data_IF_754803338438
#
_entry.id   IF_754803338438
#
_cell.length_a   1.000
_cell.length_b   1.000
_cell.length_c   1.000
_cell.angle_alpha   90.00
_cell.angle_beta   90.00
_cell.angle_gamma   90.00
#
_symmetry.space_group_name_H-M   'P 1'
#
loop_
_entity.id
_entity.type
_entity.pdbx_description
1 polymer ?
#
# COMPACT_ATOMS: atom_id res chain seq x y z
N UNK A 1 30.61 24.21 -27.40
CA UNK A 1 31.50 24.86 -27.05
C UNK A 1 31.78 26.22 -27.31
N UNK A 2 31.99 27.28 -25.71
CA UNK A 2 32.04 28.45 -25.95
C UNK A 2 32.65 29.18 -26.93
N UNK A 3 32.16 30.20 -27.29
CA UNK A 3 33.40 31.06 -27.86
C UNK A 3 34.89 31.25 -27.62
N UNK A 4 35.84 31.73 -28.60
CA UNK A 4 37.32 31.31 -28.33
C UNK A 4 38.08 32.90 -28.75
N UNK A 5 38.76 33.75 -27.67
CA UNK A 5 39.44 34.62 -28.18
C UNK A 5 41.24 34.41 -28.33
N UNK A 6 41.74 34.69 -28.96
CA UNK A 6 42.92 34.84 -29.41
C UNK A 6 43.91 35.23 -28.19
N UNK A 7 44.95 35.70 -28.22
CA UNK A 7 46.02 36.62 -27.28
C UNK A 7 45.76 37.73 -27.87
N UNK A 8 46.06 38.92 -27.44
CA UNK A 8 46.07 40.61 -28.12
C UNK A 8 47.85 40.75 -28.31
N UNK A 9 47.13 41.63 -29.47
CA UNK A 9 48.71 42.05 -29.77
C UNK A 9 48.71 43.80 -30.01
N UNK A 10 49.56 44.43 -29.56
CA UNK A 10 50.04 45.30 -29.94
C UNK A 10 51.03 45.82 -31.13
N UNK A 11 51.07 46.83 -31.97
CA UNK A 11 51.27 46.96 -32.69
C UNK A 11 50.94 48.70 -32.41
N UNK A 12 52.60 49.39 -33.60
CA UNK A 12 52.23 50.79 -33.71
C UNK A 12 52.35 50.95 -34.68
N UNK A 13 51.81 52.16 -35.11
CA UNK A 13 51.58 52.92 -36.17
C UNK A 13 52.97 53.80 -36.66
N UNK A 14 52.84 54.62 -38.07
CA UNK A 14 54.27 55.11 -38.47
C UNK A 14 54.15 56.19 -37.97
N UNK A 15 53.24 56.82 -37.11
CA UNK A 15 52.72 57.86 -35.76
C UNK A 15 53.30 57.64 -34.85
N UNK A 16 53.59 56.60 -34.18
CA UNK A 16 54.03 55.98 -32.61
C UNK A 16 52.86 55.66 -31.92
N UNK A 17 50.98 55.63 -32.75
CA UNK A 17 50.16 55.22 -31.94
C UNK A 17 50.32 53.90 -31.48
N UNK A 18 49.65 53.87 -30.34
CA UNK A 18 49.08 52.07 -29.87
C UNK A 18 48.04 51.42 -30.72
N UNK A 19 48.18 50.75 -31.31
CA UNK A 19 47.26 49.66 -31.97
C UNK A 19 46.93 48.19 -31.44
N UNK A 20 45.52 48.03 -30.96
CA UNK A 20 44.81 46.22 -30.19
C UNK A 20 44.56 46.09 -31.26
N UNK A 21 44.99 44.54 -31.68
CA UNK A 21 43.93 44.16 -32.32
C UNK A 21 43.83 42.61 -31.49
N UNK A 22 42.33 42.16 -31.16
CA UNK A 22 41.93 40.72 -31.02
C UNK A 22 41.04 39.52 -31.92
N UNK A 23 41.53 38.50 -32.14
CA UNK A 23 40.75 37.51 -32.73
C UNK A 23 39.78 37.00 -31.93
N UNK A 24 38.67 36.48 -32.26
CA UNK A 24 37.28 35.90 -32.10
C UNK A 24 36.95 35.27 -32.54
N UNK A 25 36.72 33.81 -32.25
CA UNK A 25 36.37 32.91 -33.15
C UNK A 25 35.04 31.68 -32.33
N UNK A 26 34.39 31.17 -33.05
CA UNK A 26 33.18 30.36 -32.68
C UNK A 26 33.68 28.85 -33.50
N UNK A 27 33.42 28.38 -33.13
CA UNK A 27 33.72 26.78 -34.16
C UNK A 27 32.52 26.53 -34.51
N UNK A 28 31.72 25.83 -33.74
CA UNK A 28 30.05 25.72 -33.93
C UNK A 28 29.66 26.28 -34.88
N UNK A 29 29.66 27.46 -34.93
CA UNK A 29 28.86 28.58 -35.60
C UNK A 29 29.90 28.77 -37.24
N UNK A 30 30.95 28.58 -37.14
CA UNK A 30 32.15 28.74 -38.34
C UNK A 30 32.30 30.23 -38.60
N UNK A 31 32.07 31.01 -37.25
CA UNK A 31 32.55 32.83 -37.42
C UNK A 31 33.78 32.70 -37.19
N UNK A 32 34.21 34.09 -37.29
CA UNK A 32 35.96 34.52 -37.36
C UNK A 32 35.04 36.04 -37.20
N UNK A 33 36.37 36.75 -36.57
CA UNK A 33 36.33 38.32 -36.63
C UNK A 33 37.21 38.73 -35.72
N UNK A 34 38.50 39.48 -36.74
CA UNK A 34 39.04 40.47 -36.07
C UNK A 34 38.87 41.69 -35.61
N UNK A 35 38.86 41.95 -34.29
CA UNK A 35 38.54 43.44 -34.16
C UNK A 35 40.11 44.51 -33.83
N UNK A 36 39.98 45.89 -33.95
CA UNK A 36 41.27 46.17 -34.11
C UNK A 36 40.75 47.59 -33.23
N UNK A 37 41.59 48.23 -32.51
CA UNK A 37 41.16 49.72 -31.96
C UNK A 37 42.14 50.18 -31.62
N UNK A 38 42.21 51.44 -30.88
CA UNK A 38 43.50 52.41 -30.48
C UNK A 38 43.65 52.46 -28.54
N UNK A 39 42.48 51.77 -28.01
CA UNK A 39 42.79 51.27 -26.47
C UNK A 39 41.95 49.75 -26.48
N UNK A 40 42.62 49.51 -25.91
CA UNK A 40 42.90 47.92 -25.21
C UNK A 40 41.88 47.40 -24.31
N UNK A 41 41.18 48.34 -23.39
CA UNK A 41 39.76 47.90 -22.98
C UNK A 41 38.83 48.47 -23.76
N UNK A 42 38.90 48.82 -24.61
CA UNK A 42 37.65 48.98 -25.65
C UNK A 42 37.29 47.65 -26.99
N UNK A 43 38.76 47.11 -27.39
CA UNK A 43 38.93 46.47 -27.97
C UNK A 43 38.49 44.84 -26.96
N UNK A 44 38.63 44.45 -25.99
CA UNK A 44 38.48 43.76 -25.07
C UNK A 44 36.86 43.59 -24.95
N UNK A 45 36.47 44.84 -24.88
CA UNK A 45 34.92 44.96 -24.22
C UNK A 45 33.97 44.43 -25.38
N UNK A 46 34.61 44.82 -26.56
CA UNK A 46 34.05 44.51 -28.49
C UNK A 46 33.59 42.64 -28.04
N UNK A 47 35.31 42.37 -28.07
CA UNK A 47 35.32 41.06 -28.42
C UNK A 47 34.58 40.28 -27.19
N UNK A 48 34.28 40.96 -25.78
CA UNK A 48 33.71 40.13 -24.95
C UNK A 48 32.04 39.87 -25.61
N UNK A 49 31.65 40.93 -25.36
CA UNK A 49 30.20 41.45 -26.33
C UNK A 49 30.14 40.71 -27.56
N UNK A 50 30.85 40.39 -28.66
CA UNK A 50 31.14 39.47 -29.22
C UNK A 50 30.91 38.03 -28.94
N UNK A 51 31.45 37.61 -28.43
CA UNK A 51 31.72 36.46 -27.91
C UNK A 51 30.43 36.01 -27.49
N UNK A 52 29.46 36.64 -26.61
CA UNK A 52 28.37 36.64 -26.10
C UNK A 52 27.00 36.21 -26.93
N UNK A 53 27.16 37.10 -28.15
CA UNK A 53 26.21 37.11 -29.00
C UNK A 53 26.58 36.24 -29.44
N UNK A 54 27.45 35.98 -30.02
CA UNK A 54 27.73 34.09 -30.51
C UNK A 54 27.07 33.02 -29.74
N UNK A 55 27.77 33.16 -28.83
CA UNK A 55 27.04 31.72 -28.03
C UNK A 55 25.56 31.65 -27.59
N UNK A 56 25.44 32.93 -27.64
CA UNK A 56 23.71 33.09 -27.37
C UNK A 56 23.09 32.77 -29.02
N UNK A 57 23.21 32.62 -30.06
CA UNK A 57 23.06 32.67 -30.92
C UNK A 57 23.10 30.70 -30.74
N UNK A 58 24.46 30.63 -30.80
CA UNK A 58 24.37 28.85 -30.88
C UNK A 58 23.48 27.88 -29.61
N UNK A 59 23.30 28.56 -28.07
CA UNK A 59 22.65 28.20 -27.71
C UNK A 59 20.95 28.26 -28.24
N UNK A 60 20.47 29.31 -28.52
CA UNK A 60 19.64 29.12 -29.47
C UNK A 60 19.15 28.16 -30.78
N UNK A 61 20.02 28.18 -31.33
CA UNK A 61 20.23 26.64 -31.94
C UNK A 61 20.13 25.47 -31.86
N UNK A 62 21.50 25.14 -30.79
CA UNK A 62 21.20 23.98 -30.10
C UNK A 62 20.01 23.26 -29.50
N UNK A 63 19.18 24.35 -29.01
CA UNK A 63 17.86 24.48 -27.98
C UNK A 63 16.95 23.88 -29.08
N UNK A 64 16.61 24.30 -29.92
CA UNK A 64 16.13 24.28 -31.20
C UNK A 64 15.82 22.75 -31.92
N UNK A 65 17.45 22.24 -32.14
CA UNK A 65 17.74 21.23 -32.53
C UNK A 65 17.37 20.06 -31.73
N UNK A 66 17.80 20.58 -30.40
CA UNK A 66 17.47 19.21 -29.03
C UNK A 66 15.84 19.07 -29.18
N UNK A 67 15.08 20.25 -29.58
CA UNK A 67 13.60 20.25 -29.14
C UNK A 67 13.33 19.27 -30.40
N UNK A 68 13.60 19.55 -31.91
CA UNK A 68 13.11 19.07 -33.04
C UNK A 68 13.94 17.44 -32.89
N UNK A 69 14.73 17.42 -32.46
CA UNK A 69 14.88 15.43 -32.27
C UNK A 69 14.53 15.04 -31.56
N UNK A 70 14.26 15.76 -30.71
CA UNK A 70 13.43 14.64 -29.16
C UNK A 70 11.91 14.91 -29.94
N UNK A 71 10.86 15.83 -30.97
CA UNK A 71 9.82 15.49 -30.87
C UNK A 71 10.04 14.29 -32.10
N UNK A 72 10.72 14.16 -32.93
CA UNK A 72 11.04 12.98 -34.10
C UNK A 72 11.41 11.63 -33.05
N UNK A 73 12.00 11.87 -32.30
CA UNK A 73 12.42 10.43 -31.51
C UNK A 73 11.06 10.53 -31.08
N UNK A 74 10.15 10.82 -30.22
CA UNK A 74 8.91 10.41 -30.05
C UNK A 74 7.84 10.27 -30.96
N UNK A 75 8.00 10.67 -32.13
CA UNK A 75 6.72 10.39 -33.27
C UNK A 75 7.50 9.33 -33.86
N UNK A 76 8.87 8.66 -33.70
CA UNK A 76 9.51 7.14 -34.65
C UNK A 76 8.86 6.24 -33.21
N UNK A 77 9.19 6.53 -32.17
CA UNK A 77 8.57 5.68 -30.82
C UNK A 77 7.34 5.17 -30.88
N UNK A 78 6.41 6.15 -31.20
CA UNK A 78 5.04 6.04 -31.43
C UNK A 78 4.89 5.33 -32.32
N UNK A 79 5.53 5.38 -33.74
CA UNK A 79 4.84 4.84 -34.73
C UNK A 79 5.46 3.25 -34.30
N UNK A 80 6.71 2.70 -33.78
CA UNK A 80 7.29 1.60 -33.58
C UNK A 80 6.46 1.17 -32.76
N UNK A 81 5.78 1.62 -31.49
CA UNK A 81 5.08 0.95 -30.53
C UNK A 81 3.90 0.69 -31.05
N UNK A 82 2.96 1.42 -32.14
CA UNK A 82 2.08 1.19 -33.12
C UNK A 82 1.97 0.19 -33.62
N UNK A 83 2.97 -0.63 -34.36
CA UNK A 83 3.48 -1.53 -35.51
C UNK A 83 3.57 -3.06 -34.58
N UNK A 84 4.27 -2.42 -33.09
CA UNK A 84 4.31 -3.93 -32.47
C UNK A 84 2.77 -4.26 -31.83
N UNK A 85 2.32 -3.33 -31.72
CA UNK A 85 0.76 -3.37 -30.96
C UNK A 85 -0.25 -3.97 -31.99
N UNK A 86 0.08 -3.81 -33.11
CA UNK A 86 -0.71 -4.52 -34.48
C UNK A 86 -0.13 -5.67 -34.60
N UNK A 87 1.26 -6.39 -34.51
CA UNK A 87 1.67 -7.43 -35.19
C UNK A 87 1.46 -8.00 -34.21
N UNK A 88 1.64 -7.58 -32.77
CA UNK A 88 0.86 -8.68 -31.72
C UNK A 88 -0.66 -9.05 -31.99
N UNK A 89 -1.15 -8.16 -32.12
CA UNK A 89 -3.03 -8.35 -32.30
C UNK A 89 -2.95 -9.05 -33.25
N UNK A 90 -2.68 -9.28 -34.55
CA UNK A 90 -2.57 -10.05 -35.32
C UNK A 90 -2.47 -11.46 -35.31
N UNK A 91 -1.03 -12.04 -34.57
CA UNK A 91 -0.32 -12.87 -33.95
C UNK A 91 -1.35 -13.43 -33.09
N UNK A 92 -1.98 -12.61 -31.97
CA UNK A 92 -3.39 -13.08 -31.11
C UNK A 92 -4.28 -13.12 -31.55
N UNK A 93 -4.67 -13.07 -32.80
CA UNK A 93 -5.86 -13.05 -33.29
C UNK A 93 -5.78 -14.34 -34.53
N UNK A 94 -4.88 -14.98 -34.88
CA UNK A 94 -4.38 -15.96 -35.92
C UNK A 94 -4.18 -16.93 -34.84
N UNK A 95 -3.55 -17.15 -33.40
CA UNK A 95 -3.60 -18.33 -32.97
C UNK A 95 -5.10 -18.82 -31.96
N UNK A 96 -6.01 -17.83 -31.44
CA UNK A 96 -7.69 -17.52 -31.05
C UNK A 96 -7.91 -18.21 -32.34
N UNK A 97 -8.11 -18.05 -33.85
CA UNK A 97 -8.50 -18.63 -34.83
C UNK A 97 -7.91 -19.90 -35.13
N UNK A 98 -6.65 -20.24 -34.80
CA UNK A 98 -5.96 -21.94 -34.58
C UNK A 98 -6.93 -22.23 -34.30
N UNK A 99 -6.83 -22.42 -32.44
CA UNK A 99 -7.52 -22.71 -31.81
C UNK A 99 -9.15 -22.96 -31.99
N UNK A 100 -9.83 -21.88 -32.16
CA UNK A 100 -11.11 -21.95 -32.35
C UNK A 100 -11.41 -23.43 -33.57
N UNK A 101 -10.50 -23.23 -34.93
CA UNK A 101 -10.79 -24.23 -35.66
C UNK A 101 -9.90 -25.38 -35.29
N UNK A 102 -9.00 -26.09 -34.27
CA UNK A 102 -9.23 -26.97 -33.77
C UNK A 102 -9.89 -27.39 -33.03
N UNK A 103 -10.84 -26.72 -32.28
CA UNK A 103 -11.78 -27.11 -31.38
C UNK A 103 -13.35 -27.06 -31.76
N UNK A 104 -13.33 -26.69 -33.14
CA UNK A 104 -14.67 -27.33 -34.12
C UNK A 104 -14.43 -28.24 -34.75
N UNK A 105 -12.98 -28.94 -34.98
CA UNK A 105 -12.22 -30.27 -35.90
C UNK A 105 -12.53 -31.10 -34.71
N UNK A 106 -11.94 -30.97 -33.60
CA UNK A 106 -12.02 -31.44 -32.40
C UNK A 106 -13.68 -32.10 -31.97
N UNK A 107 -14.72 -31.22 -32.10
CA UNK A 107 -15.74 -31.61 -31.68
C UNK A 107 -17.02 -32.25 -32.81
N UNK A 108 -16.34 -31.92 -34.37
CA UNK A 108 -17.02 -32.80 -35.42
C UNK A 108 -16.93 -34.27 -35.41
N UNK A 109 -15.36 -34.53 -34.97
CA UNK A 109 -14.73 -35.60 -35.12
C UNK A 109 -15.55 -36.92 -33.70
N UNK A 110 -16.39 -36.16 -32.53
CA UNK A 110 -16.76 -36.71 -31.68
C UNK A 110 -15.92 -36.64 -30.37
N UNK A 111 -16.09 -36.84 -29.11
CA UNK A 111 -15.07 -37.33 -27.83
C UNK A 111 -14.34 -38.68 -28.52
N UNK A 112 -12.90 -37.92 -28.77
CA UNK A 112 -12.13 -39.71 -28.87
C UNK A 112 -12.11 -40.32 -27.41
N UNK A 113 -11.93 -39.57 -26.64
CA UNK A 113 -11.89 -40.50 -25.32
C UNK A 113 -13.12 -39.92 -24.34
N UNK A 114 -13.98 -41.38 -23.86
CA UNK A 114 -15.05 -41.33 -22.82
C UNK A 114 -14.41 -40.84 -21.53
N UNK A 115 -14.63 -39.60 -21.14
CA UNK A 115 -13.73 -39.20 -19.96
C UNK A 115 -14.28 -39.90 -18.50
N UNK A 116 -15.53 -40.17 -19.21
CA UNK A 116 -16.60 -41.06 -18.05
C UNK A 116 -15.97 -42.39 -17.69
N UNK A 117 -15.89 -43.01 -18.24
CA UNK A 117 -14.86 -44.11 -18.48
C UNK A 117 -13.69 -44.51 -17.80
N UNK A 118 -12.93 -43.34 -17.87
CA UNK A 118 -11.46 -43.05 -17.23
C UNK A 118 -11.35 -42.19 -15.92
N UNK A 119 -12.79 -42.17 -15.09
CA UNK A 119 -13.18 -41.50 -14.02
C UNK A 119 -12.95 -43.25 -12.60
N UNK A 120 -12.48 -43.05 -11.95
CA UNK A 120 -12.63 -43.68 -10.88
C UNK A 120 -13.39 -43.17 -9.54
N UNK A 121 -14.67 -43.87 -9.72
CA UNK A 121 -15.48 -43.13 -9.20
C UNK A 121 -15.78 -44.02 -7.50
N UNK A 122 -14.44 -44.92 -7.01
CA UNK A 122 -14.62 -45.39 -5.75
C UNK A 122 -14.33 -44.81 -4.58
N UNK A 123 -14.99 -44.34 -3.62
CA UNK A 123 -14.93 -43.62 -2.59
C UNK A 123 -13.85 -43.93 -1.97
N UNK A 124 -12.81 -42.25 -2.06
CA UNK A 124 -12.14 -42.16 -1.32
C UNK A 124 -12.03 -42.60 -0.03
N UNK A 125 -10.53 -43.36 -0.07
CA UNK A 125 -10.55 -44.37 1.33
C UNK A 125 -10.58 -42.82 2.74
N UNK A 126 -10.05 -41.81 2.17
CA UNK A 126 -9.64 -40.56 3.17
C UNK A 126 -11.25 -39.97 3.63
N UNK A 127 -11.54 -40.28 4.43
CA UNK A 127 -12.91 -39.26 4.45
C UNK A 127 -12.49 -37.61 4.97
N UNK A 128 -12.67 -36.74 4.69
CA UNK A 128 -12.34 -35.23 5.02
C UNK A 128 -13.13 -35.34 5.95
N UNK A 129 -12.22 -34.53 7.08
CA UNK A 129 -12.55 -33.62 8.16
C UNK A 129 -14.10 -33.35 8.48
N UNK A 130 -14.38 -33.23 9.66
CA UNK A 130 -15.65 -32.45 9.78
C UNK A 130 -15.13 -31.37 10.40
N UNK A 131 -16.26 -29.79 9.60
CA UNK A 131 -16.01 -28.94 10.69
C UNK A 131 -16.12 -29.15 11.79
N UNK A 132 -15.78 -28.28 12.82
CA UNK A 132 -16.13 -28.47 14.39
C UNK A 132 -17.01 -27.13 14.40
N UNK A 133 -18.26 -27.67 15.24
CA UNK A 133 -19.03 -26.97 15.93
C UNK A 133 -18.47 -26.24 17.16
N UNK A 134 -19.78 -24.60 16.91
CA UNK A 134 -19.08 -23.56 17.53
C UNK A 134 -19.93 -23.53 18.62
N UNK A 135 -19.22 -23.31 20.12
CA UNK A 135 -19.91 -23.82 21.30
C UNK A 135 -21.07 -22.41 21.63
N UNK A 136 -21.55 -22.77 22.30
CA UNK A 136 -23.05 -22.46 23.08
C UNK A 136 -22.84 -21.10 24.03
N UNK A 137 -22.91 -19.81 23.27
CA UNK A 137 -22.60 -18.72 24.73
C UNK A 137 -22.97 -19.05 25.78
N UNK A 138 -22.16 -18.54 26.86
CA UNK A 138 -22.40 -18.57 28.55
C UNK A 138 -23.73 -17.97 28.98
N UNK A 139 -24.53 -18.32 29.47
CA UNK A 139 -25.74 -17.19 29.63
C UNK A 139 -25.06 -16.42 30.67
N UNK A 140 -25.52 -15.21 30.42
CA UNK A 140 -25.61 -14.13 31.04
C UNK A 140 -25.97 -13.91 32.75
N UNK A 141 -24.63 -13.77 33.83
CA UNK A 141 -24.92 -13.94 35.52
C UNK A 141 -26.59 -13.15 36.06
N UNK A 142 -26.96 -13.98 36.46
CA UNK A 142 -28.04 -13.16 36.94
C UNK A 142 -27.72 -12.96 37.94
N UNK A 143 -28.44 -11.12 37.97
CA UNK A 143 -28.08 -9.62 38.94
C UNK A 143 -29.08 -10.18 39.83
N UNK A 144 -29.21 -10.56 40.97
CA UNK A 144 -29.92 -9.80 42.30
C UNK A 144 -30.51 -8.23 42.14
N UNK A 145 -31.58 -7.85 42.66
CA UNK A 145 -31.82 -6.64 42.55
C UNK A 145 -30.64 -5.52 43.59
N UNK A 146 -30.54 -4.30 42.92
CA UNK A 146 -30.03 -3.51 43.02
C UNK A 146 -30.52 -2.92 44.66
N UNK A 147 -29.57 -2.45 45.90
CA UNK A 147 -29.77 -1.90 46.90
C UNK A 147 -30.42 -0.98 46.88
N UNK A 148 -31.83 -0.32 47.19
CA UNK A 148 -32.09 0.74 46.97
C UNK A 148 -32.57 1.58 48.72
N UNK A 149 -32.37 2.61 48.42
CA UNK A 149 -32.09 3.35 49.98
C UNK A 149 -33.64 3.41 50.54
N UNK A 150 -34.12 3.11 49.97
CA UNK A 150 -36.01 3.31 50.55
C UNK A 150 -36.16 1.59 51.20
N UNK A 151 -35.29 0.62 51.15
CA UNK A 151 -35.32 -0.79 51.47
C UNK A 151 -35.70 -0.52 53.16
N UNK A 152 -37.10 -1.33 53.95
CA UNK A 152 -36.88 -1.50 55.10
C UNK A 152 -35.54 -1.85 56.07
N UNK A 153 -34.91 -2.23 55.36
CA UNK A 153 -33.56 -2.35 56.17
C UNK A 153 -32.49 -1.17 56.20
N UNK A 154 -32.54 -0.17 55.62
CA UNK A 154 -31.97 1.30 55.20
C UNK A 154 -32.48 2.16 56.06
N UNK A 155 -33.88 2.19 56.64
CA UNK A 155 -34.94 2.92 56.92
C UNK A 155 -34.15 3.54 58.30
N UNK A 156 -33.81 4.38 58.98
CA UNK A 156 -33.60 5.47 60.11
C UNK A 156 -34.75 4.96 60.99
N UNK A 157 -34.81 4.01 62.13
CA UNK A 157 -36.11 4.43 63.04
C UNK A 157 -35.50 5.28 63.94
N UNK A 158 -36.73 6.39 63.33
CA UNK A 158 -37.65 7.39 64.30
C UNK A 158 -38.43 7.04 65.61
N UNK A 159 -38.03 6.92 66.64
CA UNK A 159 -38.04 6.97 67.83
C UNK A 159 -38.93 8.23 68.13
N UNK A 160 -39.80 8.22 68.91
CA UNK A 160 -40.30 9.42 69.72
C UNK A 160 -39.31 11.09 70.33
N UNK A 161 -38.19 10.30 71.02
CA UNK A 161 -37.36 10.73 71.36
C UNK A 161 -36.08 11.44 70.52
N UNK A 162 -36.34 11.22 69.48
CA UNK A 162 -35.52 12.05 68.34
C UNK A 162 -35.72 13.08 68.28
N UNK A 163 -36.65 13.97 68.54
CA UNK A 163 -36.88 15.27 68.12
C UNK A 163 -36.14 16.20 69.38
N UNK A 164 -35.98 15.27 70.55
CA UNK A 164 -35.55 16.11 71.77
C UNK A 164 -33.68 15.89 71.58
N UNK A 165 -33.13 15.08 71.03
CA UNK A 165 -31.99 15.42 70.70
C UNK A 165 -31.40 14.88 69.05
N UNK A 166 -31.01 16.47 68.62
CA UNK A 166 -30.84 16.19 67.21
C UNK A 166 -29.73 15.69 66.79
N UNK A 167 -28.70 15.68 67.92
CA UNK A 167 -27.48 14.88 67.36
C UNK A 167 -27.26 13.25 67.37
N UNK A 168 -28.41 12.82 68.49
CA UNK A 168 -28.56 11.42 68.19
C UNK A 168 -29.24 11.20 67.18
N UNK A 169 -30.76 12.04 65.96
CA UNK A 169 -30.77 11.36 64.90
C UNK A 169 -30.11 11.17 63.86
N UNK A 170 -29.19 12.25 63.96
CA UNK A 170 -28.18 12.58 62.75
C UNK A 170 -27.09 11.26 63.01
N UNK A 171 -26.41 11.00 63.79
CA UNK A 171 -25.69 9.37 64.37
C UNK A 171 -26.60 8.20 63.80
N UNK A 172 -27.99 8.14 63.81
CA UNK A 172 -28.96 7.34 63.19
C UNK A 172 -28.69 7.70 62.10
N UNK A 173 -29.65 8.50 61.58
CA UNK A 173 -29.17 8.16 59.68
C UNK A 173 -27.88 8.74 59.12
N UNK A 174 -26.57 9.24 60.00
CA UNK A 174 -25.37 8.63 59.01
C UNK A 174 -25.06 6.92 59.56
N UNK A 175 -25.58 6.44 60.19
CA UNK A 175 -25.19 4.65 60.75
C UNK A 175 -25.94 4.27 59.41
N UNK A 176 -27.30 4.66 59.57
CA UNK A 176 -28.20 4.36 58.32
C UNK A 176 -27.48 4.27 56.65
N UNK A 177 -27.48 5.17 56.62
CA UNK A 177 -26.66 5.59 55.16
C UNK A 177 -24.80 4.58 55.21
N UNK A 178 -24.41 4.94 56.11
CA UNK A 178 -23.27 3.81 56.07
C UNK A 178 -23.17 2.39 55.92
N UNK A 179 -24.87 2.18 56.27
CA UNK A 179 -25.13 0.81 56.05
C UNK A 179 -25.77 0.81 54.32
N UNK A 180 -26.17 1.18 54.13
CA UNK A 180 -26.48 1.75 52.73
C UNK A 180 -25.09 1.32 51.72
N UNK A 181 -24.68 2.41 51.93
CA UNK A 181 -23.27 2.63 51.51
C UNK A 181 -22.43 1.03 51.34
N UNK A 182 -22.38 0.43 52.18
CA UNK A 182 -21.67 -0.82 52.53
C UNK A 182 -22.34 -2.07 52.01
N UNK A 183 -23.38 -1.93 51.72
CA UNK A 183 -24.71 -2.47 51.07
C UNK A 183 -24.30 -2.61 49.54
N UNK A 184 -24.02 -1.14 48.89
CA UNK A 184 -23.80 -1.08 47.80
C UNK A 184 -22.84 -1.72 47.24
N UNK A 185 -21.48 -0.91 47.81
CA UNK A 185 -20.48 -1.43 47.59
C UNK A 185 -19.95 -3.15 47.98
N UNK A 186 -20.45 -3.81 48.78
CA UNK A 186 -20.81 -5.64 48.57
C UNK A 186 -21.58 -5.74 47.29
N UNK A 187 -22.53 -5.01 46.79
CA UNK A 187 -23.63 -5.77 45.66
C UNK A 187 -22.53 -5.11 44.54
N UNK A 188 -21.82 -3.94 44.29
CA UNK A 188 -20.99 -3.86 43.31
C UNK A 188 -19.80 -4.67 43.12
N UNK A 189 -18.79 -5.34 44.02
CA UNK A 189 -18.04 -5.96 44.03
C UNK A 189 -18.32 -7.48 43.59
N UNK A 190 -19.83 -7.65 43.88
CA UNK A 190 -20.12 -9.06 43.89
C UNK A 190 -20.79 -8.96 41.75
N UNK A 191 -21.25 -7.67 41.40
CA UNK A 191 -20.98 -7.61 40.37
C UNK A 191 -19.75 -7.76 39.82
N UNK A 192 -19.11 -6.98 39.59
CA UNK A 192 -17.55 -7.18 39.09
C UNK A 192 -16.94 -8.30 39.42
N UNK A 193 -17.34 -9.10 40.48
CA UNK A 193 -16.96 -10.86 40.56
C UNK A 193 -17.89 -11.67 39.48
N UNK A 194 -18.90 -11.10 39.32
CA UNK A 194 -19.70 -11.97 38.47
C UNK A 194 -19.17 -12.11 37.14
N UNK A 195 -19.30 -10.63 36.67
CA UNK A 195 -18.66 -10.07 35.25
C UNK A 195 -17.16 -10.46 34.87
N UNK A 196 -16.33 -10.29 35.88
CA UNK A 196 -15.37 -11.44 35.45
C UNK A 196 -14.71 -12.76 35.76
N UNK A 197 -16.09 -13.32 36.31
CA UNK A 197 -15.90 -14.70 35.83
C UNK A 197 -16.57 -14.77 34.90
N UNK A 198 -17.55 -14.23 34.03
CA UNK A 198 -18.60 -14.54 32.88
C UNK A 198 -17.03 -14.08 31.71
N UNK A 199 -16.51 -13.32 31.94
CA UNK A 199 -15.89 -12.58 31.02
C UNK A 199 -14.18 -13.41 30.83
N UNK A 200 -14.08 -14.34 31.66
CA UNK A 200 -12.86 -15.41 31.89
C UNK A 200 -13.34 -16.53 31.30
N UNK A 201 -14.83 -17.23 31.47
CA UNK A 201 -15.44 -18.43 31.14
C UNK A 201 -15.46 -18.16 29.28
N UNK A 202 -15.89 -16.58 28.88
CA UNK A 202 -16.15 -16.10 27.87
C UNK A 202 -14.86 -16.05 26.91
N UNK A 203 -13.51 -15.66 27.73
CA UNK A 203 -12.20 -16.24 27.02
C UNK A 203 -11.52 -17.41 27.04
N UNK A 204 -11.82 -18.00 27.54
CA UNK A 204 -11.43 -18.99 27.70
C UNK A 204 -11.80 -20.36 26.42
N UNK A 205 -13.33 -19.95 26.31
CA UNK A 205 -14.17 -20.53 25.48
C UNK A 205 -13.55 -19.91 24.12
N UNK A 206 -13.46 -18.80 24.00
CA UNK A 206 -12.73 -18.20 22.67
C UNK A 206 -11.33 -19.02 22.30
N UNK A 207 -10.56 -18.93 23.08
CA UNK A 207 -9.26 -19.63 23.03
C UNK A 207 -9.54 -21.52 23.02
N UNK A 208 -10.32 -22.06 23.15
CA UNK A 208 -10.53 -23.62 22.68
C UNK A 208 -10.77 -23.14 20.98
N UNK A 209 -12.14 -22.55 21.01
CA UNK A 209 -12.26 -22.55 19.72
C UNK A 209 -11.52 -22.26 18.51
N UNK A 210 -10.65 -21.48 19.18
CA UNK A 210 -9.35 -21.11 18.12
C UNK A 210 -8.74 -22.22 17.66
N UNK A 211 -8.18 -23.07 19.01
CA UNK A 211 -7.58 -24.18 18.73
C UNK A 211 -7.96 -24.88 17.45
N UNK A 212 -9.39 -25.52 17.95
CA UNK A 212 -10.43 -26.33 17.33
C UNK A 212 -10.15 -26.02 15.39
N UNK A 213 -10.13 -24.82 15.52
CA UNK A 213 -10.04 -24.06 14.29
C UNK A 213 -8.78 -24.46 13.40
N UNK A 214 -7.82 -24.13 14.11
CA UNK A 214 -6.33 -24.17 13.81
C UNK A 214 -6.01 -26.04 13.91
N UNK A 215 -6.44 -26.92 15.08
CA UNK A 215 -6.43 -27.89 14.99
C UNK A 215 -7.55 -28.89 13.28
N UNK A 216 -8.22 -28.17 13.29
CA UNK A 216 -8.88 -28.20 11.59
C UNK A 216 -8.37 -28.12 10.67
N UNK A 217 -7.69 -26.58 10.68
CA UNK A 217 -6.61 -26.57 9.55
C UNK A 217 -5.66 -27.39 9.08
N UNK A 218 -5.06 -27.63 9.86
CA UNK A 218 -3.77 -28.65 9.87
C UNK A 218 -4.78 -30.09 9.57
N UNK A 219 -5.53 -30.22 10.13
CA UNK A 219 -6.14 -31.69 9.50
C UNK A 219 -6.14 -31.74 8.19
N UNK A 220 -6.92 -30.38 7.60
CA UNK A 220 -7.51 -30.69 6.21
C UNK A 220 -6.28 -30.18 5.36
N UNK A 221 -5.17 -29.60 5.47
CA UNK A 221 -3.74 -29.47 4.89
C UNK A 221 -3.37 -30.52 4.77
N UNK A 222 -3.38 -31.74 6.32
CA UNK A 222 -3.04 -32.97 6.28
C UNK A 222 -3.77 -34.12 5.42
N UNK A 223 -4.74 -33.70 4.99
CA UNK A 223 -5.73 -34.75 4.00
C UNK A 223 -5.40 -34.04 2.89
N UNK A 224 -5.44 -33.14 2.62
CA UNK A 224 -5.49 -32.46 1.34
C UNK A 224 -3.91 -32.95 0.94
N UNK A 225 -2.88 -32.69 1.41
CA UNK A 225 -1.39 -33.52 0.91
C UNK A 225 -1.58 -35.00 0.73
N UNK A 226 -2.56 -35.81 2.17
CA UNK A 226 -2.45 -37.11 1.67
C UNK A 226 -2.96 -37.54 0.41
N UNK A 227 -4.01 -36.51 -0.06
CA UNK A 227 -5.11 -37.03 -0.96
C UNK A 227 -4.43 -37.03 -2.36
N UNK A 228 -3.39 -35.88 -2.50
CA UNK A 228 -2.62 -35.10 -3.17
C UNK A 228 -1.29 -36.64 -3.78
N UNK A 229 -0.80 -37.03 -2.64
CA UNK A 229 0.11 -38.43 -2.70
C UNK A 229 -0.49 -39.69 -3.11
N UNK A 230 -1.49 -39.32 -3.01
CA UNK A 230 -2.30 -41.38 -2.93
C UNK A 230 -3.17 -40.49 -5.01
N UNK A 231 -3.28 -39.33 -5.07
CA UNK A 231 -3.31 -39.40 -6.60
C UNK A 231 -2.08 -39.42 -7.61
N UNK A 232 -0.91 -39.24 -6.92
CA UNK A 232 0.27 -39.25 -7.80
C UNK A 232 1.00 -40.54 -7.79
N UNK A 233 0.63 -41.39 -6.92
CA UNK A 233 0.63 -42.89 -6.72
C UNK A 233 -0.15 -43.72 -7.52
N UNK A 234 -1.29 -43.47 -7.75
CA UNK A 234 -2.11 -44.22 -8.43
C UNK A 234 -1.79 -43.65 -9.79
N UNK A 235 -1.44 -42.35 -10.62
CA UNK A 235 -0.73 -42.04 -11.45
C UNK A 235 0.41 -42.59 -11.98
N UNK A 236 0.96 -43.10 -11.46
CA UNK A 236 2.31 -44.06 -11.53
C UNK A 236 2.37 -45.47 -11.36
N UNK A 237 1.14 -45.98 -11.57
CA UNK A 237 0.70 -47.44 -11.25
C UNK A 237 0.06 -47.97 -12.56
N UNK A 238 -0.38 -46.82 -13.48
CA UNK A 238 -0.94 -47.27 -14.92
C UNK A 238 0.06 -46.32 -16.42
#
# INVERSE_FOLDING_TARGET
MPSQCSQMWMSYTARGLDRYEIEVSHPELGKFQRLKGDNQYVVTQKANAKMQMWDEMWRKRVAVQEKRNQQDAKVRAAEENLQEATDRTEEAQAEQESLRTLLVDSLDHGPLVDWEQLKDFSPCPISRPLPPDRPVDPPKPKLGREPNCYDPEFEPEKGFFDWLFPGKKKAKEEAAESRFQAAQQLWQTKLDGLQAQHAETVAQQEQQWKRRQQDYQDQLADWDQERGLHSDAEALLL
#
